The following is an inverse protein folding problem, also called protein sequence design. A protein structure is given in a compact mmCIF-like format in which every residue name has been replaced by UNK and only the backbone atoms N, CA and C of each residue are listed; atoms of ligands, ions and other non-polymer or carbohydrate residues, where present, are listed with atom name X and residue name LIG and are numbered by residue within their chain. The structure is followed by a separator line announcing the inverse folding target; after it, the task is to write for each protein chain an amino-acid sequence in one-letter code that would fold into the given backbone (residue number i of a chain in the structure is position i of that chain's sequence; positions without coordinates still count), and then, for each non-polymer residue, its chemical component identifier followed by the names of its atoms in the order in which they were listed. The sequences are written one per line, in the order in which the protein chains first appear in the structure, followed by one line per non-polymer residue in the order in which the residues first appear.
data_IF_261729092048
#
_entry.id   IF_261729092048
#
_cell.length_a   1.000
_cell.length_b   1.000
_cell.length_c   1.000
_cell.angle_alpha   90.00
_cell.angle_beta   90.00
_cell.angle_gamma   90.00
#
_symmetry.space_group_name_H-M   'P 1'
#
loop_
_entity.id
_entity.type
_entity.pdbx_description
1 polymer ?
#
# COMPACT_ATOMS: atom_id res chain seq x y z
N UNK A 1 -11.94 25.32 -42.01
CA UNK A 1 -10.50 25.46 -42.65
C UNK A 1 -10.01 24.12 -43.24
N UNK A 2 -10.13 24.76 -44.87
CA UNK A 2 -9.90 24.28 -45.51
C UNK A 2 -8.42 23.18 -46.19
N UNK A 3 -7.28 23.48 -45.42
CA UNK A 3 -6.01 23.18 -45.32
C UNK A 3 -6.00 21.63 -45.34
N UNK A 4 -5.16 21.71 -46.18
CA UNK A 4 -5.19 19.94 -46.55
C UNK A 4 -4.06 19.62 -45.57
N UNK A 5 -4.22 18.13 -45.26
CA UNK A 5 -2.44 17.75 -44.19
C UNK A 5 -1.39 18.12 -45.04
N UNK A 6 -1.03 17.64 -46.68
CA UNK A 6 0.36 18.43 -47.34
C UNK A 6 0.16 19.54 -47.41
N UNK A 7 -0.54 20.49 -47.41
CA UNK A 7 -0.22 21.67 -46.88
C UNK A 7 0.34 22.21 -45.39
N UNK A 8 -0.40 21.33 -44.30
CA UNK A 8 -0.06 21.37 -43.13
C UNK A 8 1.74 21.07 -42.56
N UNK A 9 1.85 19.81 -43.44
CA UNK A 9 2.90 19.76 -43.27
C UNK A 9 4.00 20.67 -43.83
N UNK A 10 4.29 20.89 -44.94
CA UNK A 10 4.77 22.27 -45.65
C UNK A 10 5.05 23.00 -44.80
N UNK A 11 3.53 23.85 -44.40
CA UNK A 11 3.89 24.88 -43.50
C UNK A 11 4.63 24.76 -42.11
N UNK A 12 4.87 24.03 -41.16
CA UNK A 12 4.76 23.09 -39.95
C UNK A 12 6.59 22.51 -40.57
N UNK A 13 7.01 22.82 -41.72
CA UNK A 13 8.36 22.22 -41.80
C UNK A 13 8.41 20.42 -41.36
N UNK A 14 7.42 19.49 -41.71
CA UNK A 14 7.27 18.22 -41.03
C UNK A 14 7.05 17.45 -42.32
N UNK A 15 7.23 16.28 -41.80
CA UNK A 15 7.02 15.03 -43.21
C UNK A 15 5.31 15.02 -43.08
N UNK A 16 5.05 14.95 -43.92
CA UNK A 16 3.50 14.15 -44.46
C UNK A 16 2.71 13.33 -43.87
N UNK A 17 3.78 12.53 -43.98
CA UNK A 17 4.00 10.90 -42.35
C UNK A 17 3.62 11.47 -41.14
N UNK A 18 4.39 11.98 -41.06
CA UNK A 18 4.46 12.40 -39.27
C UNK A 18 3.18 13.21 -39.43
N UNK A 19 2.53 14.48 -40.01
CA UNK A 19 1.54 15.04 -39.64
C UNK A 19 0.70 14.01 -39.44
N UNK A 20 0.40 12.86 -41.08
CA UNK A 20 -0.78 11.76 -41.11
C UNK A 20 -0.85 11.21 -39.78
N UNK A 21 0.49 10.96 -39.14
CA UNK A 21 0.31 9.76 -37.95
C UNK A 21 0.26 10.43 -36.79
N UNK A 22 0.09 12.20 -36.57
CA UNK A 22 -0.12 12.80 -35.34
C UNK A 22 -2.05 13.28 -35.65
N UNK A 23 -2.23 13.33 -36.82
CA UNK A 23 -4.02 12.81 -37.04
C UNK A 23 -4.63 11.80 -36.30
N UNK A 24 -3.73 10.29 -37.07
CA UNK A 24 -3.86 9.30 -36.65
C UNK A 24 -3.78 9.19 -35.08
N UNK A 25 -3.34 9.42 -34.58
CA UNK A 25 -2.95 8.98 -32.71
C UNK A 25 -1.84 8.07 -32.35
N UNK A 26 -1.21 7.87 -33.66
CA UNK A 26 0.22 7.27 -33.66
C UNK A 26 1.33 7.63 -33.18
N UNK A 27 1.46 8.83 -33.52
CA UNK A 27 2.91 9.59 -33.53
C UNK A 27 2.39 10.98 -31.98
N UNK A 28 3.33 10.95 -31.16
CA UNK A 28 2.88 12.03 -29.97
C UNK A 28 3.34 13.53 -30.88
N UNK A 29 2.61 14.71 -30.15
CA UNK A 29 2.82 15.71 -30.54
C UNK A 29 3.90 15.95 -29.47
N UNK A 30 5.29 16.52 -30.38
CA UNK A 30 6.38 17.00 -29.13
C UNK A 30 6.05 18.67 -28.72
N UNK A 31 6.79 18.90 -28.05
CA UNK A 31 6.93 20.68 -27.49
C UNK A 31 6.90 21.43 -28.97
N UNK A 32 8.11 20.73 -29.42
CA UNK A 32 8.66 21.38 -30.73
C UNK A 32 7.73 21.78 -31.64
N UNK A 33 6.76 20.37 -32.25
CA UNK A 33 5.50 20.40 -32.81
C UNK A 33 4.51 21.12 -32.66
N UNK A 34 4.15 20.94 -30.70
CA UNK A 34 3.36 21.99 -30.71
C UNK A 34 3.41 23.69 -30.75
N UNK A 35 4.58 24.40 -30.93
CA UNK A 35 4.80 25.60 -31.68
C UNK A 35 4.61 25.50 -32.87
N UNK A 36 5.25 24.87 -33.64
CA UNK A 36 5.00 25.04 -35.07
C UNK A 36 3.50 24.70 -35.26
N UNK A 37 2.91 24.48 -34.99
CA UNK A 37 0.94 24.30 -34.81
C UNK A 37 0.85 25.78 -34.62
N UNK A 38 1.03 25.49 -33.62
CA UNK A 38 0.85 27.61 -33.12
C UNK A 38 1.00 28.68 -33.95
N UNK A 39 2.41 27.93 -34.68
CA UNK A 39 2.89 29.52 -35.58
C UNK A 39 2.30 29.55 -36.46
N UNK A 40 1.27 27.96 -37.10
CA UNK A 40 0.40 27.91 -38.57
C UNK A 40 -0.95 28.46 -37.93
N UNK A 41 -1.63 27.20 -36.96
CA UNK A 41 -2.91 27.76 -36.68
C UNK A 41 -3.10 28.74 -36.02
N UNK A 42 -2.43 29.34 -35.16
CA UNK A 42 -2.79 30.73 -34.31
C UNK A 42 -3.08 30.09 -32.71
N UNK A 43 -3.04 28.84 -32.42
CA UNK A 43 -3.43 28.23 -31.20
C UNK A 43 -2.22 27.88 -30.36
N UNK A 44 -2.74 28.14 -29.21
CA UNK A 44 -1.34 28.41 -28.15
C UNK A 44 -0.57 26.85 -28.25
N UNK A 45 0.41 26.87 -28.21
CA UNK A 45 1.57 25.22 -28.00
C UNK A 45 1.01 24.57 -26.80
N UNK A 46 0.59 25.12 -25.87
CA UNK A 46 0.38 24.66 -24.57
C UNK A 46 -1.33 24.06 -24.49
N UNK A 47 -2.29 24.13 -25.54
CA UNK A 47 -3.29 23.55 -25.85
C UNK A 47 -2.87 21.60 -26.84
N UNK A 48 -2.27 22.09 -27.43
CA UNK A 48 -1.31 21.11 -27.84
C UNK A 48 -0.89 20.12 -27.21
N UNK A 49 0.19 20.58 -26.57
CA UNK A 49 1.01 19.84 -25.32
C UNK A 49 -0.63 19.62 -24.33
N UNK A 50 -1.30 19.68 -23.76
CA UNK A 50 -2.37 19.28 -22.73
C UNK A 50 -3.11 18.35 -23.28
N UNK A 51 -3.63 18.49 -24.76
CA UNK A 51 -4.17 17.65 -24.83
C UNK A 51 -3.06 16.02 -25.06
N UNK A 52 -2.05 16.47 -25.59
CA UNK A 52 -1.37 14.77 -26.06
C UNK A 52 -1.04 14.68 -24.32
N UNK A 53 -1.04 15.07 -23.48
CA UNK A 53 -0.65 14.80 -22.04
C UNK A 53 -1.73 13.87 -21.79
N UNK A 54 -3.22 14.70 -21.96
CA UNK A 54 -4.44 13.61 -21.58
C UNK A 54 -4.64 12.64 -22.30
N UNK A 55 -4.50 12.27 -23.54
CA UNK A 55 -4.33 10.95 -24.27
C UNK A 55 -3.44 10.29 -23.96
N UNK A 56 -2.24 10.51 -23.63
CA UNK A 56 -1.63 9.87 -23.18
C UNK A 56 -1.34 9.18 -21.74
N UNK A 57 -2.13 9.95 -21.08
CA UNK A 57 -2.61 9.48 -19.84
C UNK A 57 -3.61 8.44 -19.51
N UNK A 58 -4.81 8.86 -20.82
CA UNK A 58 -5.41 7.93 -20.64
C UNK A 58 -5.47 6.54 -21.76
N UNK A 59 -4.48 6.92 -22.18
CA UNK A 59 -3.95 5.27 -22.87
C UNK A 59 -2.81 4.37 -22.29
N UNK A 60 -2.49 5.11 -21.01
CA UNK A 60 -1.41 4.43 -19.73
C UNK A 60 -2.56 3.92 -18.84
N UNK A 61 -3.39 4.90 -18.81
CA UNK A 61 -4.34 4.18 -17.89
C UNK A 61 -5.57 2.97 -18.36
N UNK A 62 -5.97 2.86 -19.74
CA UNK A 62 -6.63 1.73 -19.63
C UNK A 62 -5.54 0.55 -20.31
N UNK A 63 -4.30 0.88 -20.34
CA UNK A 63 -3.21 -0.68 -20.85
C UNK A 63 -3.03 -1.02 -18.89
N UNK A 64 -3.07 0.18 -18.11
CA UNK A 64 -2.93 -0.61 -16.52
C UNK A 64 -4.27 -1.28 -16.55
N UNK A 65 -4.98 -0.32 -16.29
CA UNK A 65 -6.60 -1.55 -16.90
C UNK A 65 -6.83 -3.02 -17.10
N UNK A 66 -5.62 -3.41 -17.93
CA UNK A 66 -6.03 -4.28 -18.83
C UNK A 66 -4.90 -5.40 -17.99
N UNK A 67 -3.67 -4.48 -17.69
CA UNK A 67 -2.62 -5.21 -17.02
C UNK A 67 -3.47 -5.65 -15.37
N UNK A 68 -3.90 -4.82 -15.35
CA UNK A 68 -4.66 -5.72 -13.78
C UNK A 68 -5.53 -6.71 -13.54
N UNK A 69 -6.25 -6.22 -14.51
CA UNK A 69 -7.29 -7.63 -15.02
C UNK A 69 -6.80 -8.85 -14.84
N UNK A 70 -5.56 -9.18 -15.61
CA UNK A 70 -4.72 -10.60 -15.59
C UNK A 70 -4.18 -10.63 -14.06
N UNK A 71 -4.41 -9.50 -13.34
CA UNK A 71 -3.49 -10.00 -12.00
C UNK A 71 -4.31 -10.05 -10.72
N UNK A 72 -6.31 -10.12 -10.94
CA UNK A 72 -6.97 -10.17 -10.25
C UNK A 72 -7.05 -11.70 -9.66
N UNK A 73 -6.50 -12.90 -10.03
CA UNK A 73 -6.73 -13.72 -9.67
C UNK A 73 -5.38 -14.18 -7.98
N UNK A 74 -5.05 -13.02 -8.29
CA UNK A 74 -3.86 -13.06 -7.13
C UNK A 74 -4.81 -12.66 -5.32
N UNK A 75 -6.07 -12.03 -5.73
CA UNK A 75 -7.06 -11.71 -4.61
C UNK A 75 -7.21 -12.61 -3.77
N UNK A 76 -7.09 -13.77 -4.66
CA UNK A 76 -7.77 -15.39 -4.19
C UNK A 76 -6.80 -15.81 -2.89
N UNK A 77 -5.63 -15.17 -2.62
CA UNK A 77 -4.25 -15.65 -1.90
C UNK A 77 -4.35 -14.53 -0.43
N UNK A 78 -5.02 -13.31 -0.68
CA UNK A 78 -5.05 -12.59 0.67
C UNK A 78 -6.26 -12.59 1.44
N UNK A 79 -6.41 -12.50 2.25
CA UNK A 79 -7.57 -12.30 3.67
C UNK A 79 -8.26 -11.10 3.49
N UNK A 80 -8.72 -10.83 2.09
CA UNK A 80 -9.19 -9.24 1.84
C UNK A 80 -10.67 -9.25 2.76
N UNK A 81 -11.47 -10.21 2.99
CA UNK A 81 -13.07 -10.35 3.85
C UNK A 81 -12.69 -9.80 4.99
N UNK A 82 -11.24 -10.47 5.63
CA UNK A 82 -11.37 -9.61 6.79
C UNK A 82 -10.24 -8.27 6.87
N UNK A 83 -9.56 -8.13 5.94
CA UNK A 83 -9.13 -6.83 6.06
C UNK A 83 -10.37 -5.65 5.96
N UNK A 84 -11.14 -6.23 5.29
CA UNK A 84 -12.16 -5.43 5.02
C UNK A 84 -13.44 -5.33 6.32
N UNK A 85 -13.58 -6.40 6.70
CA UNK A 85 -13.72 -6.32 8.14
C UNK A 85 -13.36 -5.47 9.26
N UNK A 86 -12.45 -5.57 9.37
CA UNK A 86 -11.24 -4.39 9.83
C UNK A 86 -11.24 -3.02 9.79
N UNK A 87 -11.72 -2.88 8.76
CA UNK A 87 -12.13 -1.32 7.80
C UNK A 87 -10.17 -0.69 7.72
N UNK A 88 -9.94 -1.76 7.12
CA UNK A 88 -8.42 -1.26 6.51
C UNK A 88 -8.75 -1.24 5.20
N UNK A 89 -9.38 -1.61 4.64
CA UNK A 89 -9.31 -1.80 3.27
C UNK A 89 -10.93 -1.42 2.77
N UNK A 90 -11.58 -0.95 1.58
CA UNK A 90 -12.85 -0.49 1.33
C UNK A 90 -12.97 -2.06 0.60
N UNK A 91 -14.03 -2.19 0.68
CA UNK A 91 -14.70 -3.16 0.32
C UNK A 91 -15.65 -2.92 -0.99
N UNK A 92 -15.16 -3.01 -2.56
CA UNK A 92 -15.67 -3.00 -3.99
C UNK A 92 -15.77 -3.72 -4.53
N UNK A 93 -17.20 -4.08 -5.23
CA UNK A 93 -17.65 -5.03 -6.43
C UNK A 93 -17.18 -5.05 -7.55
N UNK A 94 -16.17 -4.18 -8.31
CA UNK A 94 -15.20 -4.83 -9.05
C UNK A 94 -14.11 -4.86 -8.33
N UNK A 95 -13.36 -6.09 -8.86
CA UNK A 95 -12.48 -6.63 -8.82
C UNK A 95 -11.03 -6.04 -9.31
N UNK A 96 -11.06 -5.02 -10.07
CA UNK A 96 -9.67 -4.52 -10.79
C UNK A 96 -9.73 -3.46 -9.75
N UNK A 97 -11.06 -2.79 -9.02
CA UNK A 97 -10.63 -1.64 -8.45
C UNK A 97 -10.58 -2.39 -6.66
N UNK A 98 -11.02 -3.29 -6.68
CA UNK A 98 -10.58 -4.23 -5.20
C UNK A 98 -8.92 -4.22 -5.32
N UNK A 99 -8.39 -4.70 -6.06
CA UNK A 99 -7.25 -5.17 -6.29
C UNK A 99 -6.42 -3.99 -6.21
N UNK A 100 -6.47 -2.22 -6.79
CA UNK A 100 -6.11 -1.25 -6.31
C UNK A 100 -6.45 -0.91 -4.98
N UNK A 101 -7.20 -0.66 -4.52
CA UNK A 101 -7.17 -0.82 -3.31
C UNK A 101 -6.33 -1.60 -2.45
N UNK A 102 -6.15 -2.61 -2.65
CA UNK A 102 -5.21 -3.49 -1.86
C UNK A 102 -4.08 -3.05 -2.16
N UNK A 103 -3.22 -2.84 -3.29
CA UNK A 103 -2.21 -2.38 -3.95
C UNK A 103 -1.61 -1.38 -3.62
N UNK A 104 -2.64 -0.26 -3.17
CA UNK A 104 -2.41 0.97 -2.30
C UNK A 104 -2.07 0.41 -1.43
N UNK A 105 -3.10 0.02 -0.27
CA UNK A 105 -2.65 -0.61 1.49
C UNK A 105 -1.57 -0.69 1.46
N UNK A 106 -0.86 -1.99 0.70
CA UNK A 106 0.28 -2.38 0.46
C UNK A 106 1.05 -1.47 0.17
N UNK A 107 0.59 -0.23 -0.70
CA UNK A 107 2.21 0.71 -1.19
C UNK A 107 2.62 0.16 -1.71
N UNK A 108 2.07 -0.76 -3.20
CA UNK A 108 3.61 -1.85 -4.09
C UNK A 108 3.14 -1.19 -5.04
N UNK A 109 3.42 -1.48 -6.64
CA UNK A 109 3.12 -1.20 -7.85
C UNK A 109 2.29 -2.20 -8.83
N UNK A 110 2.75 -3.65 -7.58
CA UNK A 110 2.27 -4.66 -8.43
C UNK A 110 2.39 -6.02 -7.28
N UNK A 111 1.29 -6.93 -7.79
CA UNK A 111 1.56 -8.19 -6.27
C UNK A 111 2.97 -8.82 -6.95
N UNK A 112 3.72 -8.93 -7.96
CA UNK A 112 5.19 -9.31 -8.16
C UNK A 112 5.93 -8.41 -7.46
N UNK A 113 5.99 -7.63 -7.32
CA UNK A 113 7.16 -6.40 -6.40
C UNK A 113 6.39 -6.27 -4.93
N UNK A 114 5.36 -6.87 -4.64
CA UNK A 114 5.47 -7.10 -3.28
C UNK A 114 6.20 -8.14 -2.77
N UNK A 115 5.85 -9.05 -3.42
CA UNK A 115 6.30 -11.05 -3.13
C UNK A 115 7.70 -10.62 -3.41
N UNK A 116 8.46 -9.96 -4.04
CA UNK A 116 9.70 -9.90 -4.80
C UNK A 116 10.42 -9.03 -3.67
N UNK A 117 10.02 -7.80 -3.06
CA UNK A 117 9.97 -7.24 -1.59
C UNK A 117 10.33 -8.01 -0.75
N UNK A 118 9.34 -8.79 -0.45
CA UNK A 118 9.53 -9.44 0.76
C UNK A 118 10.35 -10.55 0.38
N UNK A 119 10.60 -11.54 -0.39
CA UNK A 119 11.84 -12.74 -0.02
C UNK A 119 12.93 -11.97 -0.44
N UNK A 120 13.06 -10.81 0.01
CA UNK A 120 14.27 -10.34 0.14
C UNK A 120 14.25 -10.08 1.69
N UNK A 121 13.25 -9.80 2.58
CA UNK A 121 13.10 -9.70 4.24
C UNK A 121 12.99 -11.18 4.82
N UNK A 122 14.09 -11.37 5.36
CA UNK A 122 14.07 -12.83 6.24
C UNK A 122 13.68 -11.82 7.50
N UNK A 123 11.92 -11.78 7.47
CA UNK A 123 11.36 -12.09 8.88
C UNK A 123 11.58 -12.96 9.34
N UNK A 124 11.86 -13.10 10.27
CA UNK A 124 11.39 -14.25 11.34
C UNK A 124 10.15 -13.85 12.57
N UNK A 125 9.08 -14.54 12.23
CA UNK A 125 8.38 -14.36 13.33
C UNK A 125 8.23 -15.65 14.51
N UNK A 126 7.76 -15.29 15.52
CA UNK A 126 7.20 -16.80 16.34
C UNK A 126 6.17 -16.63 16.02
N UNK A 127 6.20 -18.18 15.38
CA UNK A 127 4.61 -19.04 15.40
C UNK A 127 4.56 -20.39 15.40
N UNK A 128 3.59 -20.91 16.65
CA UNK A 128 3.47 -21.84 17.05
C UNK A 128 3.47 -22.73 15.70
N UNK A 129 4.25 -24.09 16.08
CA UNK A 129 4.07 -25.52 14.49
C UNK A 129 2.64 -25.60 13.86
N UNK A 130 1.65 -25.52 15.08
CA UNK A 130 0.26 -25.90 14.98
C UNK A 130 -0.71 -25.47 13.67
N UNK A 131 0.07 -24.16 13.32
CA UNK A 131 -0.65 -23.29 11.95
C UNK A 131 0.07 -23.53 10.70
N UNK A 132 -0.25 -23.68 9.68
CA UNK A 132 0.28 -23.23 8.22
C UNK A 132 -0.15 -21.32 8.24
N UNK A 133 0.40 -20.53 8.33
CA UNK A 133 0.16 -19.51 8.38
C UNK A 133 0.58 -18.78 7.17
N UNK A 134 -0.90 -18.93 6.65
CA UNK A 134 -0.62 -17.85 5.37
C UNK A 134 -0.05 -16.61 5.52
N UNK A 135 0.82 -16.65 4.63
CA UNK A 135 1.90 -15.75 4.89
C UNK A 135 1.92 -14.25 4.39
N UNK A 136 0.58 -13.85 3.86
CA UNK A 136 -0.37 -12.75 3.37
C UNK A 136 -1.13 -12.37 4.35
N UNK A 137 -1.06 -13.16 5.16
CA UNK A 137 -2.11 -12.63 6.33
C UNK A 137 -0.94 -11.82 7.47
N UNK A 138 -0.06 -12.43 7.54
CA UNK A 138 1.05 -11.80 8.44
C UNK A 138 1.41 -10.62 7.85
N UNK A 139 1.90 -10.60 6.24
CA UNK A 139 1.86 -8.99 5.58
C UNK A 139 1.21 -7.93 5.79
N UNK A 140 -0.46 -8.22 5.83
CA UNK A 140 -1.36 -7.65 5.95
C UNK A 140 -1.22 -6.44 7.20
N UNK A 141 -0.80 -7.65 8.52
CA UNK A 141 -0.73 -7.66 9.90
C UNK A 141 0.63 -6.01 9.70
N UNK A 142 1.51 -6.60 9.40
CA UNK A 142 2.60 -6.40 9.72
C UNK A 142 2.98 -4.32 8.79
N UNK A 143 2.21 -4.77 7.55
CA UNK A 143 2.04 -2.98 6.82
C UNK A 143 1.12 -2.07 7.53
N UNK A 144 -0.50 -3.26 8.44
CA UNK A 144 -1.36 -2.35 9.04
C UNK A 144 -0.16 -1.50 10.32
N UNK A 145 0.65 -2.21 11.01
CA UNK A 145 1.38 -1.77 11.80
C UNK A 145 2.81 -0.78 11.17
N UNK A 146 2.88 -1.05 10.29
CA UNK A 146 4.13 0.46 9.60
C UNK A 146 3.26 1.53 9.81
N UNK A 147 1.62 1.38 8.94
CA UNK A 147 0.81 2.24 8.73
C UNK A 147 0.56 3.22 10.00
N UNK A 148 0.65 2.50 11.41
CA UNK A 148 -0.05 2.79 12.73
C UNK A 148 1.50 3.48 12.96
N UNK A 149 2.39 2.97 12.83
CA UNK A 149 3.47 3.33 13.43
C UNK A 149 3.70 4.87 13.10
N UNK A 150 3.15 5.36 12.14
CA UNK A 150 3.73 6.42 11.41
C UNK A 150 3.00 7.36 12.27
N UNK A 151 1.85 7.17 12.84
CA UNK A 151 1.05 8.10 13.11
C UNK A 151 1.87 8.39 14.62
N UNK A 152 1.59 7.51 15.27
CA UNK A 152 2.73 7.76 16.64
C UNK A 152 4.21 8.93 16.53
N UNK A 153 3.99 9.86 17.16
CA UNK A 153 5.36 10.39 17.35
C UNK A 153 5.97 10.12 18.31
N UNK A 154 7.19 9.35 17.69
CA UNK A 154 8.45 8.66 18.92
C UNK A 154 9.50 9.93 18.76
N UNK A 155 10.30 10.19 19.68
CA UNK A 155 11.53 10.08 19.96
C UNK A 155 12.49 9.64 19.73
N UNK A 156 13.74 10.05 19.16
CA UNK A 156 14.70 8.85 18.78
C UNK A 156 15.18 7.73 19.20
N UNK A 157 15.48 6.91 19.08
CA UNK A 157 15.58 5.66 19.64
C UNK A 157 16.87 5.66 20.20
N UNK A 158 16.89 5.55 21.86
CA UNK A 158 18.09 5.67 22.26
C UNK A 158 18.21 3.82 23.44
N UNK A 159 19.09 3.43 23.04
CA UNK A 159 19.77 2.02 23.36
C UNK A 159 19.59 2.17 24.83
N UNK A 160 20.47 2.78 25.68
CA UNK A 160 20.12 2.68 26.97
C UNK A 160 19.21 3.04 27.77
N UNK A 161 18.78 3.88 27.17
CA UNK A 161 17.17 4.30 27.88
C UNK A 161 16.01 2.89 27.81
N UNK A 162 16.14 2.35 26.76
CA UNK A 162 15.27 1.40 26.65
C UNK A 162 15.84 0.05 27.28
N UNK A 163 16.99 -0.04 27.21
CA UNK A 163 17.42 -1.52 28.07
C UNK A 163 17.53 -1.06 29.36
N UNK A 164 17.22 0.27 30.07
CA UNK A 164 17.53 0.40 31.67
C UNK A 164 15.61 0.26 31.78
N UNK A 165 14.87 0.46 30.85
CA UNK A 165 13.40 0.06 31.07
C UNK A 165 13.08 -0.87 31.24
N UNK A 166 13.85 -2.10 30.48
CA UNK A 166 13.65 -3.54 30.27
C UNK A 166 14.16 -4.52 31.87
N UNK A 167 14.65 -3.42 32.64
CA UNK A 167 15.44 -4.32 33.78
C UNK A 167 14.54 -4.58 34.55
N UNK A 168 14.44 -5.81 35.61
CA UNK A 168 14.01 -7.11 35.72
C UNK A 168 12.53 -7.18 36.33
N UNK A 169 12.15 -5.48 37.27
CA UNK A 169 10.96 -6.10 37.58
C UNK A 169 9.73 -6.80 36.77
N UNK A 170 9.32 -6.32 35.73
CA UNK A 170 8.77 -6.46 33.88
C UNK A 170 8.50 -8.00 34.41
N UNK A 171 9.42 -9.02 34.20
CA UNK A 171 10.27 -10.25 33.77
C UNK A 171 9.42 -11.17 34.90
N UNK A 172 9.22 -10.54 36.10
CA UNK A 172 7.98 -11.64 36.96
C UNK A 172 6.47 -11.48 36.50
N UNK A 173 6.39 -10.23 35.77
CA UNK A 173 5.12 -10.16 35.52
C UNK A 173 4.64 -10.79 34.42
N UNK A 174 5.67 -11.65 33.56
CA UNK A 174 5.22 -12.31 32.58
C UNK A 174 5.37 -13.42 32.47
N UNK A 175 6.51 -14.13 33.57
CA UNK A 175 6.58 -15.42 34.00
C UNK A 175 5.14 -15.80 35.30
N UNK A 176 5.13 -15.19 35.85
CA UNK A 176 3.76 -14.62 37.02
C UNK A 176 2.67 -15.25 35.72
N UNK A 177 2.30 -14.60 34.75
CA UNK A 177 0.93 -14.73 33.68
C UNK A 177 1.17 -15.88 32.80
N UNK A 178 2.22 -16.32 32.92
CA UNK A 178 2.57 -17.68 31.94
C UNK A 178 2.20 -18.56 32.38
N UNK A 179 2.37 -18.92 34.00
CA UNK A 179 2.97 -20.16 35.16
C UNK A 179 0.92 -20.24 35.93
N UNK A 180 -0.08 -18.92 35.03
CA UNK A 180 -0.93 -18.99 35.93
C UNK A 180 -1.94 -20.47 35.21
N UNK A 181 -1.56 -21.51 35.38
CA UNK A 181 -2.24 -22.93 35.17
C UNK A 181 -2.05 -24.42 35.47
N UNK A 182 -1.58 -24.15 37.10
CA UNK A 182 -1.79 -24.77 37.49
C UNK A 182 -1.80 -24.32 39.15
N UNK A 183 -2.79 -24.96 39.82
CA UNK A 183 -3.46 -25.00 41.98
C UNK A 183 -4.14 -25.46 42.16
N UNK A 184 -4.83 -26.58 41.25
CA UNK A 184 -5.53 -27.42 42.30
C UNK A 184 -4.35 -27.81 43.51
N UNK A 185 -4.30 -27.37 44.18
CA UNK A 185 -4.05 -27.46 45.54
C UNK A 185 -4.78 -26.34 46.88
N UNK A 186 -5.67 -27.09 47.73
CA UNK A 186 -6.64 -26.61 48.51
C UNK A 186 -5.59 -26.77 49.95
N UNK A 187 -5.43 -25.32 50.32
CA UNK A 187 -5.14 -25.76 51.91
C UNK A 187 -4.70 -24.21 52.38
N UNK A 188 -5.75 -23.99 53.19
CA UNK A 188 -4.97 -22.99 54.12
C UNK A 188 -4.78 -21.52 54.32
N UNK A 189 -5.46 -20.69 54.32
CA UNK A 189 -4.62 -19.35 55.05
C UNK A 189 -6.10 -18.82 55.43
N UNK A 190 -6.57 -19.34 56.41
CA UNK A 190 -7.55 -18.75 57.71
C UNK A 190 -6.78 -17.07 58.20
N UNK A 191 -7.76 -15.94 57.92
CA UNK A 191 -7.18 -14.39 58.20
C UNK A 191 -6.94 -14.53 59.65
N UNK A 192 -6.10 -14.06 60.16
CA UNK A 192 -6.23 -13.36 61.94
C UNK A 192 -7.32 -12.20 62.00
N UNK A 193 -8.29 -12.74 62.81
CA UNK A 193 -8.73 -11.29 63.37
C UNK A 193 -8.82 -10.64 64.54
N UNK A 194 -9.13 -9.25 64.50
CA UNK A 194 -8.74 -8.54 65.72
C UNK A 194 -9.01 -8.79 66.35
N UNK A 195 -7.68 -8.24 67.33
CA UNK A 195 -7.76 -7.87 69.04
C UNK A 195 -9.23 -6.54 69.50
N UNK A 196 -9.61 -7.30 69.87
CA UNK A 196 -11.07 -6.44 70.91
C UNK A 196 -10.14 -6.15 72.03
N UNK A 197 -10.46 -5.18 72.89
CA UNK A 197 -9.58 -4.22 74.12
C UNK A 197 -10.26 -5.32 75.15
N UNK A 198 -9.40 -5.56 76.65
CA UNK A 198 -10.08 -5.10 78.03
C UNK A 198 -11.14 -5.20 78.04
N UNK A 199 -12.13 -5.94 79.26
CA UNK A 199 -12.56 -4.97 80.59
C UNK A 199 -12.46 -6.68 81.40
N UNK A 200 -12.41 -6.02 82.46
CA UNK A 200 -12.78 -6.81 84.20
C UNK A 200 -11.98 -8.09 84.58
#
# INVERSE_FOLDING_TARGET
MGMSQAELAERTGRPKKTINEIIKGKAAISPDTALQLERVLGIPAAFWNNRERHYREAMARLAEQERLQEQVAWLKKLPIKAMAKLGWIKKVKDHVQQLLEVLNFFGVASPHELQSFWDRREVNFRMSPALKANHWVALAWLRKGEIEAKTIRCSPFDQKTFRNTLNPTTTYLIIFYADGRDRSDNSSFESPEPQESESL
#
